data_IF_633426252078
#
_entry.id   IF_633426252078
#
_cell.length_a   1.000
_cell.length_b   1.000
_cell.length_c   1.000
_cell.angle_alpha   90.00
_cell.angle_beta   90.00
_cell.angle_gamma   90.00
#
_symmetry.space_group_name_H-M   'P 1'
#
loop_
_entity.id
_entity.type
_entity.pdbx_description
1 polymer ?
#
# COMPACT_ATOMS: atom_id res chain seq x y z
N UNK A 1 -37.14 -19.18 -67.33
CA UNK A 1 -37.35 -17.66 -66.80
C UNK A 1 -37.16 -17.62 -65.52
N UNK A 2 -36.05 -16.99 -65.94
CA UNK A 2 -35.62 -16.41 -64.36
C UNK A 2 -35.67 -14.78 -63.70
N UNK A 3 -36.73 -15.15 -62.54
CA UNK A 3 -37.08 -14.10 -61.90
C UNK A 3 -36.12 -12.77 -61.32
N UNK A 4 -35.94 -11.68 -61.33
CA UNK A 4 -35.12 -10.65 -61.43
C UNK A 4 -34.80 -10.15 -59.85
N UNK A 5 -34.12 -10.90 -59.24
CA UNK A 5 -34.06 -9.89 -57.81
C UNK A 5 -34.29 -8.29 -57.86
N UNK A 6 -35.37 -7.98 -56.96
CA UNK A 6 -35.82 -6.68 -56.66
C UNK A 6 -34.46 -5.71 -55.76
N UNK A 7 -33.74 -4.71 -56.28
CA UNK A 7 -32.59 -4.16 -55.84
C UNK A 7 -33.49 -3.61 -54.33
N UNK A 8 -32.63 -3.29 -53.34
CA UNK A 8 -32.79 -2.87 -52.01
C UNK A 8 -33.10 -1.86 -51.71
N UNK A 9 -34.06 -1.33 -51.22
CA UNK A 9 -34.58 0.27 -51.02
C UNK A 9 -33.69 0.50 -50.00
N UNK A 10 -33.22 1.81 -50.66
CA UNK A 10 -32.40 3.12 -49.94
C UNK A 10 -32.89 3.39 -48.79
N UNK A 11 -32.41 2.67 -47.68
CA UNK A 11 -32.81 3.23 -45.95
C UNK A 11 -32.74 2.34 -44.87
N UNK A 12 -31.98 1.35 -44.62
CA UNK A 12 -31.41 0.71 -44.13
C UNK A 12 -30.00 1.36 -43.49
N UNK A 13 -30.25 1.86 -42.34
CA UNK A 13 -28.90 2.78 -41.70
C UNK A 13 -28.41 1.35 -41.24
N UNK A 14 -27.26 0.89 -41.90
CA UNK A 14 -26.00 0.37 -41.63
C UNK A 14 -24.89 1.31 -41.03
N UNK A 15 -24.77 1.13 -39.90
CA UNK A 15 -24.05 2.21 -39.55
C UNK A 15 -22.72 2.07 -39.92
N UNK A 16 -21.70 3.02 -40.16
CA UNK A 16 -20.67 2.79 -40.56
C UNK A 16 -19.58 1.59 -39.88
N UNK A 17 -19.32 0.71 -40.36
CA UNK A 17 -18.28 0.17 -39.50
C UNK A 17 -16.89 0.86 -39.39
N UNK A 18 -16.71 0.91 -38.61
CA UNK A 18 -15.32 1.68 -38.22
C UNK A 18 -14.19 0.62 -38.90
N UNK A 19 -13.72 1.19 -40.40
CA UNK A 19 -12.64 0.60 -41.08
C UNK A 19 -11.03 0.57 -39.97
N UNK A 20 -10.97 -0.03 -39.67
CA UNK A 20 -9.64 -0.66 -38.65
C UNK A 20 -8.33 -0.04 -39.35
N UNK A 21 -8.05 1.54 -39.24
CA UNK A 21 -6.32 2.29 -40.00
C UNK A 21 -5.86 1.14 -39.53
N UNK A 22 -5.15 0.43 -40.87
CA UNK A 22 -3.44 -0.09 -40.87
C UNK A 22 -2.96 0.66 -40.34
N UNK A 23 -1.19 -0.55 -40.11
CA UNK A 23 -0.46 0.32 -39.53
C UNK A 23 0.38 1.54 -40.00
N UNK A 24 0.10 2.70 -39.20
CA UNK A 24 -0.63 3.64 -40.33
C UNK A 24 1.32 4.03 -39.24
N UNK A 25 2.36 4.23 -40.28
CA UNK A 25 3.53 5.04 -39.90
C UNK A 25 3.66 6.66 -40.10
N UNK A 26 3.15 7.42 -39.25
CA UNK A 26 3.34 8.50 -38.78
C UNK A 26 3.72 9.14 -37.94
N UNK A 27 4.17 10.20 -37.63
CA UNK A 27 4.75 10.82 -36.54
C UNK A 27 3.79 10.62 -35.06
N UNK A 28 2.92 10.05 -35.34
CA UNK A 28 1.82 9.89 -34.30
C UNK A 28 2.49 8.02 -33.52
N UNK A 29 3.19 7.53 -34.50
CA UNK A 29 3.42 6.00 -34.13
C UNK A 29 4.77 5.84 -34.08
N UNK A 30 5.84 7.11 -34.84
CA UNK A 30 7.19 6.67 -34.48
C UNK A 30 7.35 7.42 -32.64
N UNK A 31 8.57 6.70 -32.14
CA UNK A 31 8.87 7.24 -31.27
C UNK A 31 9.45 8.52 -31.57
N UNK A 32 8.45 9.56 -31.05
CA UNK A 32 8.60 10.99 -30.86
C UNK A 32 9.59 10.82 -29.51
N UNK A 33 10.85 11.47 -29.87
CA UNK A 33 12.46 11.40 -28.97
C UNK A 33 11.82 11.59 -28.04
N UNK A 34 12.87 10.53 -27.16
CA UNK A 34 12.67 10.79 -25.20
C UNK A 34 12.37 12.18 -24.65
N UNK A 35 12.88 13.25 -25.78
CA UNK A 35 12.47 14.68 -24.95
C UNK A 35 11.24 14.75 -25.47
N UNK A 36 10.49 14.77 -26.57
CA UNK A 36 9.36 14.79 -26.91
C UNK A 36 8.10 14.59 -25.75
N UNK A 37 8.31 13.51 -25.40
CA UNK A 37 7.53 12.19 -24.30
C UNK A 37 7.77 13.27 -23.12
N UNK A 38 8.88 13.32 -22.68
CA UNK A 38 10.14 14.52 -21.40
C UNK A 38 8.65 15.76 -21.23
N UNK A 39 8.61 16.20 -22.67
CA UNK A 39 8.12 17.70 -22.77
C UNK A 39 6.63 17.54 -22.14
N UNK A 40 5.84 16.52 -23.42
CA UNK A 40 4.95 16.08 -22.82
C UNK A 40 3.91 15.98 -21.39
N UNK A 41 4.60 15.31 -21.27
CA UNK A 41 4.72 14.23 -19.68
C UNK A 41 4.71 15.64 -18.58
N UNK A 42 5.55 16.84 -18.39
CA UNK A 42 5.77 17.79 -17.91
C UNK A 42 4.53 19.13 -17.88
N UNK A 43 4.15 19.01 -19.30
CA UNK A 43 3.03 19.40 -19.58
C UNK A 43 1.75 19.02 -18.84
N UNK A 44 1.57 17.44 -19.05
CA UNK A 44 0.38 17.22 -18.44
C UNK A 44 0.36 17.27 -16.90
N UNK A 45 1.73 17.15 -16.75
CA UNK A 45 1.57 16.98 -15.19
C UNK A 45 1.35 18.62 -14.64
N UNK A 46 1.93 19.55 -15.48
CA UNK A 46 1.15 21.31 -14.54
C UNK A 46 0.03 21.22 -15.14
N UNK A 47 -0.37 20.71 -15.81
CA UNK A 47 -1.90 21.19 -16.04
C UNK A 47 -2.46 20.58 -15.07
N UNK A 48 -2.55 18.94 -14.54
CA UNK A 48 -3.04 18.09 -13.29
C UNK A 48 -2.56 19.12 -12.30
N UNK A 49 -1.71 19.49 -12.15
CA UNK A 49 -1.26 20.38 -10.58
C UNK A 49 -2.36 21.47 -10.72
N UNK A 50 -1.93 22.67 -11.72
CA UNK A 50 -3.07 23.82 -11.53
C UNK A 50 -4.74 23.28 -12.01
N UNK A 51 -5.19 22.04 -12.46
CA UNK A 51 -6.38 21.65 -11.88
C UNK A 51 -6.91 21.15 -10.74
N UNK A 52 -6.16 20.55 -9.90
CA UNK A 52 -6.42 20.10 -8.87
C UNK A 52 -6.48 20.95 -7.71
N UNK A 53 -5.21 22.56 -8.14
CA UNK A 53 -5.46 23.75 -7.54
C UNK A 53 -6.99 24.35 -7.77
N UNK A 54 -7.44 24.47 -8.43
CA UNK A 54 -8.53 25.26 -8.84
C UNK A 54 -9.48 23.96 -8.60
N UNK A 55 -9.73 22.93 -8.28
CA UNK A 55 -10.66 22.34 -8.06
C UNK A 55 -10.94 22.28 -6.53
N UNK A 56 -9.37 22.43 -5.87
CA UNK A 56 -9.46 22.71 -4.17
C UNK A 56 -9.52 23.98 -3.72
N UNK A 57 -9.53 25.05 -4.55
CA UNK A 57 -9.98 26.54 -4.07
C UNK A 57 -11.20 26.45 -4.42
N UNK A 58 -12.18 25.90 -5.08
CA UNK A 58 -13.86 25.57 -5.77
C UNK A 58 -14.16 24.72 -4.39
N UNK A 59 -13.27 23.89 -3.49
CA UNK A 59 -13.96 23.04 -2.53
C UNK A 59 -13.79 23.50 -1.44
N UNK A 60 -12.61 24.46 -1.08
CA UNK A 60 -12.39 25.54 -0.30
C UNK A 60 -13.53 26.70 -0.15
N UNK A 61 -13.77 27.09 -0.97
CA UNK A 61 -14.67 28.57 -1.62
C UNK A 61 -15.93 27.72 -0.94
N UNK A 62 -16.44 26.54 -1.21
CA UNK A 62 -17.86 25.60 -0.79
C UNK A 62 -18.10 25.10 0.55
N UNK A 63 -16.69 24.88 1.27
CA UNK A 63 -16.45 24.92 2.73
C UNK A 63 -16.57 26.02 3.59
N UNK A 64 -15.92 27.23 2.98
CA UNK A 64 -15.81 28.39 3.93
C UNK A 64 -17.32 28.70 3.58
N UNK A 65 -17.98 28.66 2.45
CA UNK A 65 -19.57 29.45 2.80
C UNK A 65 -20.33 28.48 3.18
N UNK A 66 -19.90 27.03 3.12
CA UNK A 66 -20.90 26.08 4.23
C UNK A 66 -20.59 26.94 5.44
N UNK A 67 -19.31 26.55 6.19
CA UNK A 67 -18.86 27.16 7.01
C UNK A 67 -20.07 28.49 7.63
N UNK A 68 -20.08 29.93 6.61
CA UNK A 68 -20.32 30.92 6.91
C UNK A 68 -22.20 30.96 7.14
N UNK A 69 -22.38 29.97 5.82
CA UNK A 69 -23.97 30.23 5.69
C UNK A 69 -24.84 29.31 6.82
N UNK A 70 -23.94 27.96 7.65
CA UNK A 70 -24.95 26.96 8.42
C UNK A 70 -23.79 27.55 9.79
N UNK A 71 -24.24 28.88 10.87
CA UNK A 71 -23.88 28.84 12.06
C UNK A 71 -24.10 27.12 12.95
N UNK A 72 -23.42 26.67 12.66
CA UNK A 72 -22.97 25.02 13.52
C UNK A 72 -22.38 25.81 14.69
N UNK A 73 -22.85 25.46 16.01
CA UNK A 73 -21.38 25.91 17.24
C UNK A 73 -20.60 25.34 16.96
N UNK A 74 -19.47 26.02 17.29
CA UNK A 74 -18.42 25.09 17.86
C UNK A 74 -18.36 24.16 18.82
N UNK A 75 -18.20 22.30 18.91
CA UNK A 75 -18.43 22.12 20.17
C UNK A 75 -17.66 22.45 20.47
N UNK A 76 -17.87 22.26 21.78
CA UNK A 76 -16.85 22.88 23.42
C UNK A 76 -15.87 21.91 23.26
N UNK A 77 -15.72 20.75 23.59
CA UNK A 77 -14.12 20.48 23.27
C UNK A 77 -13.16 21.43 22.39
N UNK A 78 -13.57 21.60 21.35
CA UNK A 78 -12.53 22.19 20.37
C UNK A 78 -12.01 23.72 20.46
N UNK A 79 -13.60 24.63 21.58
CA UNK A 79 -12.95 25.19 22.33
C UNK A 79 -11.96 25.69 23.32
N UNK A 80 -12.47 24.46 24.07
CA UNK A 80 -11.01 24.03 24.90
C UNK A 80 -9.76 24.34 25.08
N UNK A 81 -9.65 23.23 23.57
CA UNK A 81 -8.55 23.42 22.79
C UNK A 81 -7.90 24.02 22.85
N UNK A 82 -8.39 25.34 22.09
CA UNK A 82 -8.05 26.59 21.02
C UNK A 82 -7.37 27.15 22.33
N UNK A 83 -8.23 27.31 24.07
CA UNK A 83 -8.20 28.17 25.07
C UNK A 83 -7.23 27.44 26.26
N UNK A 84 -6.79 26.32 25.92
CA UNK A 84 -4.95 25.86 26.14
C UNK A 84 -4.35 25.93 25.81
N UNK A 85 -4.23 26.11 24.22
CA UNK A 85 -2.98 26.43 23.22
C UNK A 85 -3.01 27.68 23.49
N UNK A 86 -3.77 28.63 23.90
CA UNK A 86 -3.21 30.39 24.20
C UNK A 86 -3.07 30.57 25.63
N UNK A 87 -3.47 29.76 26.45
CA UNK A 87 -2.68 30.05 27.97
C UNK A 87 -1.44 29.06 27.68
N UNK A 88 -0.58 28.26 27.18
CA UNK A 88 0.23 27.86 26.84
C UNK A 88 1.33 28.53 25.94
N UNK A 89 0.97 29.12 25.23
CA UNK A 89 2.20 30.41 24.77
C UNK A 89 2.26 31.36 25.60
N UNK A 90 1.30 31.91 26.47
CA UNK A 90 1.68 32.65 27.46
C UNK A 90 2.44 32.77 29.12
N UNK A 91 2.93 31.56 28.85
CA UNK A 91 3.28 30.98 30.33
C UNK A 91 5.16 30.40 30.23
N UNK A 92 5.76 30.91 29.16
CA UNK A 92 7.42 31.31 29.11
C UNK A 92 7.42 32.35 29.62
N UNK A 93 7.35 33.50 30.17
CA UNK A 93 8.34 34.74 31.32
C UNK A 93 7.75 34.90 32.30
N UNK A 94 8.29 33.71 32.71
CA UNK A 94 8.67 33.97 34.44
C UNK A 94 9.56 33.22 35.10
N UNK A 95 10.64 33.14 34.98
CA UNK A 95 11.63 32.88 35.76
C UNK A 95 12.15 33.28 37.11
N UNK A 96 11.62 32.44 38.36
CA UNK A 96 12.27 32.95 39.82
C UNK A 96 13.32 32.06 40.62
N UNK A 97 14.46 31.67 40.82
CA UNK A 97 15.22 30.64 41.29
C UNK A 97 15.88 30.57 42.42
N UNK A 98 15.14 30.55 43.29
CA UNK A 98 15.01 30.58 45.00
C UNK A 98 14.30 29.50 45.36
N UNK A 99 14.09 28.59 46.26
CA UNK A 99 14.24 27.50 47.40
C UNK A 99 14.86 26.48 47.75
N UNK A 100 15.87 26.47 48.32
CA UNK A 100 16.44 25.03 48.54
C UNK A 100 16.40 25.10 50.03
N UNK A 101 15.74 23.92 50.54
CA UNK A 101 16.82 22.76 51.49
C UNK A 101 15.26 21.99 52.16
N UNK A 102 16.02 20.84 52.15
CA UNK A 102 15.51 19.66 53.50
C UNK A 102 14.39 18.44 52.90
N UNK A 103 15.14 17.42 52.48
CA UNK A 103 14.52 16.07 52.53
C UNK A 103 15.32 15.13 53.72
N UNK A 104 15.07 14.81 54.61
CA UNK A 104 15.57 13.84 55.28
C UNK A 104 15.35 12.59 54.49
N UNK A 105 15.65 11.16 54.36
CA UNK A 105 15.10 9.83 54.18
C UNK A 105 14.46 9.45 54.91
N UNK A 106 13.47 9.63 54.68
CA UNK A 106 11.94 8.81 55.75
C UNK A 106 12.29 7.59 55.31
N UNK A 107 12.49 6.35 55.87
CA UNK A 107 12.24 5.14 56.26
C UNK A 107 11.43 4.26 55.13
N UNK A 108 11.40 4.25 54.12
CA UNK A 108 10.63 3.70 53.72
C UNK A 108 10.67 1.77 53.07
N UNK A 109 10.88 1.28 54.45
CA UNK A 109 10.14 0.18 54.68
C UNK A 109 9.01 -0.64 54.63
N UNK A 110 7.98 -1.63 54.30
CA UNK A 110 6.96 -1.29 54.69
C UNK A 110 6.55 -2.41 55.86
N UNK A 111 5.50 -1.77 56.83
CA UNK A 111 5.04 -2.30 58.03
C UNK A 111 5.53 -3.78 57.96
N UNK A 112 5.77 -4.07 59.19
CA UNK A 112 6.42 -5.95 59.63
C UNK A 112 4.69 -6.86 59.47
N UNK A 113 3.88 -6.70 59.71
CA UNK A 113 2.77 -7.33 59.37
C UNK A 113 2.83 -7.30 57.47
N UNK A 114 2.93 -6.19 57.25
CA UNK A 114 3.11 -6.33 55.60
C UNK A 114 3.71 -7.34 54.75
N UNK A 115 4.95 -6.86 55.93
CA UNK A 115 5.98 -8.15 55.26
C UNK A 115 5.55 -9.50 55.27
N UNK A 116 5.06 -10.13 57.05
CA UNK A 116 4.42 -11.16 56.51
C UNK A 116 3.40 -11.89 55.74
N UNK A 117 2.24 -10.60 55.61
CA UNK A 117 1.71 -11.58 54.26
C UNK A 117 2.05 -11.22 53.06
N UNK A 118 3.13 -10.97 52.49
CA UNK A 118 3.90 -11.09 51.52
C UNK A 118 4.89 -12.13 51.76
N UNK A 119 5.51 -12.80 52.69
CA UNK A 119 6.43 -14.11 52.57
C UNK A 119 4.96 -15.19 52.63
N UNK A 120 4.63 -14.94 53.51
CA UNK A 120 3.22 -15.95 53.40
C UNK A 120 2.32 -16.34 52.21
N UNK A 121 2.27 -14.78 51.02
CA UNK A 121 1.72 -15.15 49.90
C UNK A 121 2.93 -16.11 49.09
N UNK A 122 4.47 -15.95 49.17
CA UNK A 122 5.37 -16.19 48.71
C UNK A 122 5.47 -17.68 49.16
N UNK A 123 5.66 -18.46 50.52
CA UNK A 123 5.74 -19.79 51.15
C UNK A 123 4.11 -20.67 50.26
N UNK A 124 3.40 -20.21 49.92
CA UNK A 124 1.98 -20.71 49.53
C UNK A 124 2.46 -21.36 48.38
N UNK A 125 1.60 -22.75 48.03
CA UNK A 125 1.99 -23.56 46.58
C UNK A 125 1.20 -22.46 45.70
N UNK A 126 1.22 -22.36 44.70
CA UNK A 126 0.00 -21.67 43.35
C UNK A 126 -1.03 -22.31 43.69
N UNK A 127 -2.18 -21.87 44.17
CA UNK A 127 -3.44 -22.11 44.06
C UNK A 127 -3.83 -22.23 42.26
N UNK A 128 -4.54 -23.22 42.40
CA UNK A 128 -5.23 -23.21 40.68
C UNK A 128 -5.74 -21.81 40.80
N UNK A 129 -5.70 -20.79 39.70
CA UNK A 129 -6.57 -19.64 39.69
C UNK A 129 -7.87 -20.36 39.26
N UNK A 130 -8.77 -19.38 40.00
CA UNK A 130 -10.20 -20.17 40.01
C UNK A 130 -11.09 -20.17 38.51
N UNK A 131 -10.02 -19.28 37.75
CA UNK A 131 -10.04 -19.30 35.93
C UNK A 131 -9.88 -20.82 35.14
N UNK A 132 -9.19 -21.76 35.84
CA UNK A 132 -9.44 -23.02 35.44
C UNK A 132 -10.10 -23.92 35.61
N UNK A 133 -11.46 -23.73 35.34
CA UNK A 133 -12.59 -24.32 35.02
C UNK A 133 -12.59 -24.61 33.76
N UNK A 134 -12.87 -25.44 32.73
CA UNK A 134 -12.52 -25.62 31.44
C UNK A 134 -14.39 -24.65 31.49
N UNK A 135 -14.46 -23.81 30.75
CA UNK A 135 -15.48 -22.58 30.59
C UNK A 135 -16.08 -23.30 29.43
N UNK A 136 -16.79 -24.28 29.18
CA UNK A 136 -17.33 -24.48 27.93
C UNK A 136 -17.61 -23.28 26.93
N UNK A 137 -16.75 -22.66 26.22
CA UNK A 137 -16.56 -21.43 25.67
C UNK A 137 -17.89 -21.71 24.98
N UNK A 138 -18.98 -20.71 24.89
CA UNK A 138 -20.40 -21.02 24.78
C UNK A 138 -20.24 -20.16 23.26
N UNK A 139 -19.68 -21.16 22.02
CA UNK A 139 -19.43 -20.29 21.27
C UNK A 139 -20.64 -19.65 20.27
N UNK A 140 -20.09 -18.18 20.60
CA UNK A 140 -21.53 -16.97 20.47
C UNK A 140 -21.92 -16.93 18.71
N UNK A 141 -23.19 -17.21 18.80
CA UNK A 141 -23.69 -17.36 17.44
C UNK A 141 -23.50 -16.13 16.45
N UNK A 142 -22.83 -16.50 15.28
CA UNK A 142 -22.79 -15.17 14.52
C UNK A 142 -23.86 -13.63 14.67
N UNK A 143 -23.34 -12.65 14.39
CA UNK A 143 -24.36 -11.77 14.79
C UNK A 143 -24.65 -11.42 13.27
N UNK A 144 -25.77 -10.95 13.47
CA UNK A 144 -26.59 -11.31 11.91
C UNK A 144 -26.54 -10.08 11.64
N UNK A 145 -25.64 -9.83 10.03
CA UNK A 145 -25.11 -8.52 9.47
C UNK A 145 -26.68 -8.16 8.44
N UNK A 146 -26.50 -7.03 8.77
CA UNK A 146 -27.65 -6.06 7.94
C UNK A 146 -27.15 -6.54 6.43
N UNK A 147 -28.51 -6.62 5.78
CA UNK A 147 -28.18 -6.45 3.92
C UNK A 147 -27.56 -7.63 3.67
N UNK A 148 -27.61 -8.99 4.10
CA UNK A 148 -26.90 -10.17 3.33
C UNK A 148 -26.75 -10.04 2.26
N UNK A 149 -27.77 -9.71 0.91
CA UNK A 149 -27.25 -10.01 -0.25
C UNK A 149 -26.15 -9.41 -0.84
N UNK A 150 -26.50 -7.85 0.05
CA UNK A 150 -25.32 -6.38 -0.19
C UNK A 150 -23.77 -7.35 0.11
N UNK A 151 -23.73 -7.71 1.03
CA UNK A 151 -22.75 -8.61 2.40
C UNK A 151 -22.01 -10.10 1.26
N UNK A 152 -22.97 -10.77 0.67
CA UNK A 152 -22.49 -11.74 0.06
C UNK A 152 -21.94 -11.14 -1.52
N UNK A 153 -22.36 -10.26 -2.24
CA UNK A 153 -21.76 -9.13 -3.07
C UNK A 153 -20.61 -8.51 -2.96
N UNK A 154 -20.35 -8.27 -1.72
CA UNK A 154 -19.30 -7.40 -1.13
C UNK A 154 -18.17 -8.54 -1.13
N UNK A 155 -18.46 -9.80 -0.61
CA UNK A 155 -17.18 -10.40 -0.60
C UNK A 155 -16.86 -11.40 -1.96
N UNK A 156 -17.69 -11.53 -2.77
CA UNK A 156 -17.74 -12.00 -4.22
C UNK A 156 -16.75 -10.79 -5.02
N UNK A 157 -16.93 -9.65 -4.25
CA UNK A 157 -16.10 -8.49 -5.23
C UNK A 157 -14.42 -8.72 -4.63
N UNK A 158 -14.47 -8.98 -3.23
CA UNK A 158 -13.17 -8.81 -2.40
C UNK A 158 -12.30 -10.43 -3.14
N UNK A 159 -12.80 -11.46 -2.95
CA UNK A 159 -12.30 -12.51 -3.64
C UNK A 159 -12.05 -12.62 -4.96
N UNK A 160 -12.90 -11.99 -5.85
CA UNK A 160 -12.58 -11.56 -7.67
C UNK A 160 -10.80 -10.75 -7.56
N UNK A 161 -10.92 -9.83 -6.91
CA UNK A 161 -9.89 -9.00 -6.58
C UNK A 161 -8.75 -9.44 -6.21
N UNK A 162 -9.10 -10.17 -4.60
CA UNK A 162 -7.64 -10.91 -4.79
C UNK A 162 -6.87 -12.14 -5.24
N UNK A 163 -8.04 -12.81 -5.95
CA UNK A 163 -7.53 -13.40 -7.00
C UNK A 163 -7.43 -12.97 -8.18
N UNK A 164 -7.59 -12.05 -8.94
CA UNK A 164 -6.57 -11.05 -9.71
C UNK A 164 -5.31 -10.42 -9.03
N UNK A 165 -5.55 -10.31 -8.32
CA UNK A 165 -3.63 -9.82 -7.34
C UNK A 165 -3.01 -11.20 -7.33
N UNK A 166 -3.49 -12.18 -6.83
CA UNK A 166 -2.70 -13.73 -6.63
C UNK A 166 -2.15 -13.41 -8.36
N UNK A 167 -2.98 -14.09 -9.29
CA UNK A 167 -2.65 -13.94 -10.23
C UNK A 167 -2.09 -13.28 -11.17
N UNK A 168 -1.72 -11.75 -10.66
CA UNK A 168 -0.33 -10.92 -10.33
C UNK A 168 0.72 -11.18 -10.09
N UNK A 169 0.63 -11.29 -9.01
CA UNK A 169 2.00 -11.78 -7.89
C UNK A 169 2.60 -12.97 -8.63
N UNK A 170 2.09 -14.20 -8.79
CA UNK A 170 2.36 -14.98 -9.69
C UNK A 170 3.12 -14.89 -11.09
N UNK A 171 2.49 -14.58 -11.77
CA UNK A 171 2.71 -13.81 -13.05
C UNK A 171 4.16 -12.91 -12.42
N UNK A 172 4.61 -12.03 -11.60
CA UNK A 172 5.64 -11.55 -11.55
C UNK A 172 6.60 -12.19 -11.06
N UNK A 173 6.06 -13.14 -9.97
CA UNK A 173 6.95 -14.21 -9.04
C UNK A 173 7.83 -15.24 -10.50
N UNK A 174 7.04 -15.65 -11.59
CA UNK A 174 7.31 -16.52 -12.63
C UNK A 174 8.82 -15.49 -13.68
N UNK A 175 8.33 -14.37 -13.54
CA UNK A 175 9.06 -13.27 -14.22
C UNK A 175 10.44 -12.84 -13.36
N UNK A 176 10.18 -13.01 -12.20
CA UNK A 176 12.04 -12.57 -11.31
C UNK A 176 12.39 -14.06 -11.32
N UNK A 177 12.12 -15.21 -11.03
CA UNK A 177 12.48 -16.43 -10.96
C UNK A 177 13.33 -16.51 -12.48
N UNK A 178 12.61 -16.15 -13.84
CA UNK A 178 13.13 -15.95 -14.99
C UNK A 178 14.07 -15.26 -15.25
N UNK A 179 14.45 -14.10 -14.54
CA UNK A 179 15.37 -13.02 -14.52
C UNK A 179 16.87 -13.26 -13.81
N UNK A 180 16.14 -13.92 -12.46
CA UNK A 180 17.10 -14.65 -11.25
C UNK A 180 17.64 -15.49 -11.98
N UNK A 181 17.33 -16.62 -12.33
CA UNK A 181 18.02 -17.39 -13.45
C UNK A 181 18.95 -16.93 -14.59
N UNK A 182 18.84 -15.95 -15.48
CA UNK A 182 18.98 -15.35 -16.38
C UNK A 182 20.75 -14.58 -15.39
N UNK A 183 20.44 -13.74 -14.71
CA UNK A 183 21.28 -13.14 -13.44
C UNK A 183 22.34 -13.52 -13.27
N UNK A 184 22.04 -15.05 -12.60
CA UNK A 184 22.87 -16.28 -12.34
C UNK A 184 23.68 -16.71 -13.42
N UNK A 185 22.70 -17.20 -14.35
CA UNK A 185 23.43 -17.43 -15.16
C UNK A 185 24.68 -16.56 -16.19
N UNK A 186 24.05 -15.41 -16.55
CA UNK A 186 25.16 -14.14 -16.37
C UNK A 186 26.22 -13.79 -15.63
N UNK A 187 26.05 -13.99 -14.47
CA UNK A 187 27.07 -14.16 -13.20
C UNK A 187 28.05 -14.99 -13.51
N UNK A 188 27.76 -16.06 -13.37
CA UNK A 188 28.64 -17.47 -13.72
C UNK A 188 29.66 -17.38 -15.00
N UNK A 189 28.99 -16.86 -16.14
CA UNK A 189 29.64 -16.73 -17.40
C UNK A 189 30.54 -15.34 -16.90
N UNK A 190 30.33 -14.70 -16.17
CA UNK A 190 30.99 -13.08 -16.02
C UNK A 190 32.70 -14.00 -14.90
N UNK A 191 31.90 -14.32 -14.24
CA UNK A 191 33.10 -15.14 -13.26
C UNK A 191 33.83 -15.75 -13.78
N UNK A 192 33.40 -17.00 -14.81
CA UNK A 192 34.58 -17.90 -15.67
C UNK A 192 34.90 -17.05 -16.50
N UNK A 193 34.71 -16.10 -17.09
CA UNK A 193 35.45 -15.49 -18.15
C UNK A 193 36.19 -14.66 -17.50
N UNK A 194 36.45 -14.05 -15.68
CA UNK A 194 37.35 -13.79 -15.01
C UNK A 194 38.76 -14.28 -15.47
N UNK A 195 39.54 -14.22 -16.25
CA UNK A 195 40.80 -14.12 -16.89
C UNK A 195 41.97 -14.49 -15.57
N UNK A 196 42.56 -15.80 -15.93
CA UNK A 196 43.83 -15.54 -14.35
C UNK A 196 44.90 -14.62 -14.41
N UNK A 197 45.51 -14.74 -13.52
CA UNK A 197 46.63 -13.57 -13.26
C UNK A 197 47.45 -13.18 -14.67
N UNK A 198 47.49 -13.69 -15.52
CA UNK A 198 47.98 -13.23 -16.44
C UNK A 198 46.51 -12.67 -17.74
N UNK A 199 45.57 -12.66 -17.33
CA UNK A 199 44.40 -12.11 -18.27
C UNK A 199 43.87 -13.17 -19.07
N UNK A 200 44.34 -14.32 -19.36
CA UNK A 200 43.97 -15.28 -20.16
C UNK A 200 42.98 -16.00 -19.27
N UNK A 201 42.36 -16.42 -20.49
CA UNK A 201 40.94 -17.47 -20.43
C UNK A 201 41.19 -18.88 -19.58
N UNK A 202 40.43 -19.30 -18.99
CA UNK A 202 40.27 -20.53 -18.16
C UNK A 202 39.42 -21.31 -18.72
N UNK A 203 39.54 -22.21 -19.95
CA UNK A 203 38.38 -22.84 -20.78
C UNK A 203 37.54 -23.59 -20.35
N UNK A 204 38.45 -24.43 -18.80
CA UNK A 204 37.66 -25.64 -18.45
C UNK A 204 36.66 -25.01 -17.26
N UNK A 205 36.82 -23.38 -16.77
CA UNK A 205 36.08 -22.77 -16.18
C UNK A 205 34.62 -22.53 -17.05
N UNK A 206 34.88 -21.86 -18.38
CA UNK A 206 33.94 -21.69 -19.29
C UNK A 206 33.39 -22.87 -19.81
N UNK A 207 33.74 -23.49 -19.36
CA UNK A 207 33.29 -25.03 -20.45
C UNK A 207 31.72 -25.56 -19.85
N UNK A 208 32.25 -25.55 -18.69
CA UNK A 208 30.85 -26.07 -17.92
C UNK A 208 29.30 -24.96 -17.59
N UNK A 209 29.60 -23.94 -17.77
CA UNK A 209 28.87 -23.14 -18.06
C UNK A 209 28.28 -22.72 -19.05
N UNK A 210 28.76 -23.26 -20.81
CA UNK A 210 28.72 -23.18 -22.05
C UNK A 210 27.81 -24.80 -21.79
N UNK A 211 28.29 -25.97 -21.41
CA UNK A 211 27.53 -27.33 -21.63
C UNK A 211 25.87 -26.73 -20.90
N UNK A 212 26.08 -26.01 -20.25
CA UNK A 212 25.00 -26.16 -19.44
C UNK A 212 23.62 -24.99 -20.34
N UNK A 213 24.16 -24.10 -20.60
CA UNK A 213 23.18 -23.19 -22.32
C UNK A 213 23.20 -24.09 -23.11
N UNK A 214 24.19 -25.04 -23.52
CA UNK A 214 23.61 -25.73 -24.84
C UNK A 214 22.57 -27.02 -24.37
N UNK A 215 22.78 -27.44 -23.38
CA UNK A 215 21.75 -28.33 -22.53
C UNK A 215 20.18 -27.80 -22.21
N UNK A 216 20.17 -26.50 -21.78
CA UNK A 216 19.23 -25.81 -22.00
C UNK A 216 18.38 -25.40 -23.53
N UNK A 217 19.47 -25.69 -24.41
CA UNK A 217 18.70 -24.99 -25.88
C UNK A 217 18.52 -26.00 -26.86
N UNK A 218 19.04 -27.69 -26.55
CA UNK A 218 18.87 -28.47 -26.90
C UNK A 218 17.77 -29.52 -26.26
N UNK A 219 17.60 -29.30 -24.79
CA UNK A 219 16.24 -29.69 -23.96
C UNK A 219 14.86 -29.15 -23.82
#
# INVERSE_FOLDING_TARGET
MAEKRKRPEAGASTSPQKKRKGFQVGPANLPDGTYKRKTQKIKESLIERANIKKNYAKLRKLDTISKDAEGIPEPASLAADKKRQEDEANSEDNQDPNDKDDAEPENTGPHPDRQNLIDDELEAPAKPDPTDRPQRERKRRPKAVPFKREYDAAQQRKAEAEERRKAREEAEKQREEKRAEREKFRSAMAKARRGGPNGQRKLGRESTVLLERVKKMMG
#
